data_IF_463564959361
#
_entry.id   IF_463564959361
#
_cell.length_a   1.000
_cell.length_b   1.000
_cell.length_c   1.000
_cell.angle_alpha   90.00
_cell.angle_beta   90.00
_cell.angle_gamma   90.00
#
_symmetry.space_group_name_H-M   'P 1'
#
loop_
_entity.id
_entity.type
_entity.pdbx_description
1 polymer ?
#
# COMPACT_ATOMS: atom_id res chain seq x y z
N UNK A 1 -60.25 -44.31 -38.73
CA UNK A 1 -60.16 -45.72 -37.78
C UNK A 1 -58.85 -45.58 -36.82
N UNK A 2 -59.33 -45.05 -35.49
CA UNK A 2 -58.59 -44.63 -34.75
C UNK A 2 -58.93 -45.05 -33.31
N UNK A 3 -58.04 -44.86 -32.00
CA UNK A 3 -57.82 -44.78 -30.82
C UNK A 3 -58.71 -45.98 -29.53
N UNK A 4 -57.54 -46.88 -29.82
CA UNK A 4 -57.54 -47.25 -28.24
C UNK A 4 -56.64 -46.79 -27.43
N UNK A 5 -57.32 -45.69 -26.22
CA UNK A 5 -56.47 -46.01 -25.61
C UNK A 5 -57.03 -46.01 -23.87
N UNK A 6 -56.81 -46.94 -22.58
CA UNK A 6 -57.25 -47.19 -21.53
C UNK A 6 -57.71 -46.04 -20.77
N UNK A 7 -58.82 -46.76 -19.83
CA UNK A 7 -59.32 -45.81 -18.55
C UNK A 7 -58.84 -46.95 -17.64
N UNK A 8 -58.50 -45.97 -16.53
CA UNK A 8 -58.45 -46.49 -15.02
C UNK A 8 -57.09 -47.37 -14.15
N UNK A 9 -56.22 -47.33 -13.44
CA UNK A 9 -56.73 -47.65 -11.83
C UNK A 9 -55.76 -46.84 -11.02
N UNK A 10 -56.22 -46.54 -9.69
CA UNK A 10 -55.69 -45.86 -8.77
C UNK A 10 -54.82 -46.31 -7.74
N UNK A 11 -53.97 -45.52 -6.85
CA UNK A 11 -53.68 -45.93 -5.59
C UNK A 11 -53.19 -44.75 -4.95
N UNK A 12 -54.05 -44.19 -3.49
CA UNK A 12 -53.51 -42.74 -2.76
C UNK A 12 -52.56 -43.51 -1.58
N UNK A 13 -50.96 -42.54 -1.23
CA UNK A 13 -50.81 -42.87 -0.23
C UNK A 13 -49.86 -41.19 -0.05
N UNK A 14 -50.44 -40.75 1.19
CA UNK A 14 -50.09 -39.46 1.54
C UNK A 14 -48.09 -39.80 1.99
N UNK A 15 -47.67 -38.28 2.14
CA UNK A 15 -47.02 -38.18 3.31
C UNK A 15 -46.07 -36.63 3.09
N UNK A 16 -46.86 -35.93 2.95
CA UNK A 16 -46.22 -34.93 4.73
C UNK A 16 -44.95 -34.48 4.53
N UNK A 17 -44.91 -32.94 4.65
CA UNK A 17 -43.52 -32.01 5.22
C UNK A 17 -42.84 -32.16 4.58
N UNK A 18 -42.02 -30.79 4.05
CA UNK A 18 -41.05 -30.66 4.69
C UNK A 18 -40.75 -28.40 4.08
N UNK A 19 -40.96 -27.83 5.08
CA UNK A 19 -40.65 -26.53 4.43
C UNK A 19 -39.33 -26.71 4.76
N UNK A 20 -38.42 -26.67 4.17
CA UNK A 20 -36.80 -26.77 3.86
C UNK A 20 -36.00 -25.13 4.06
N UNK A 21 -36.66 -24.67 4.87
CA UNK A 21 -35.87 -23.47 5.48
C UNK A 21 -34.60 -23.45 5.40
N UNK A 22 -34.60 -22.44 3.95
CA UNK A 22 -33.57 -21.63 3.38
C UNK A 22 -32.32 -20.95 4.45
N UNK A 23 -32.25 -21.87 5.91
CA UNK A 23 -30.82 -21.66 6.34
C UNK A 23 -29.76 -21.28 5.41
N UNK A 24 -29.53 -20.23 4.83
CA UNK A 24 -28.08 -20.31 4.06
C UNK A 24 -27.21 -20.30 5.29
N UNK A 25 -26.60 -21.26 5.35
CA UNK A 25 -25.24 -21.85 5.71
C UNK A 25 -24.31 -21.06 4.92
N UNK A 26 -23.65 -19.80 5.11
CA UNK A 26 -22.36 -19.34 4.66
C UNK A 26 -21.51 -20.95 5.25
N UNK A 27 -21.49 -20.93 4.08
CA UNK A 27 -20.40 -22.74 3.96
C UNK A 27 -18.53 -21.98 4.44
N UNK A 28 -18.73 -22.66 5.56
CA UNK A 28 -16.96 -22.35 6.17
C UNK A 28 -16.08 -22.48 5.14
N UNK A 29 -15.85 -21.67 4.39
CA UNK A 29 -14.72 -21.78 3.68
C UNK A 29 -13.01 -21.35 3.66
N UNK A 30 -12.79 -22.45 4.34
CA UNK A 30 -11.09 -22.19 4.88
C UNK A 30 -10.22 -21.48 3.41
N UNK A 31 -10.59 -21.46 2.50
CA UNK A 31 -10.21 -20.39 1.50
C UNK A 31 -10.04 -19.45 1.37
N UNK A 32 -11.29 -18.80 2.13
CA UNK A 32 -11.68 -17.31 2.54
C UNK A 32 -10.77 -17.06 3.49
N UNK A 33 -10.66 -17.73 4.80
CA UNK A 33 -10.26 -17.81 5.71
C UNK A 33 -8.43 -17.54 5.81
N UNK A 34 -7.91 -18.27 4.81
CA UNK A 34 -6.52 -18.33 4.49
C UNK A 34 -6.23 -17.39 3.42
N UNK A 35 -7.52 -16.55 2.78
CA UNK A 35 -7.03 -15.19 1.95
C UNK A 35 -6.87 -13.88 3.01
N UNK A 36 -7.98 -14.16 4.01
CA UNK A 36 -8.21 -12.71 5.10
C UNK A 36 -6.75 -12.69 5.48
N UNK A 37 -6.10 -14.31 6.15
CA UNK A 37 -4.93 -14.11 7.10
C UNK A 37 -3.67 -14.13 5.96
N UNK A 38 -3.56 -14.22 4.73
CA UNK A 38 -2.87 -14.01 3.83
C UNK A 38 -2.22 -12.30 3.38
N UNK A 39 -3.58 -11.63 3.61
CA UNK A 39 -3.85 -10.39 3.34
C UNK A 39 -3.08 -9.42 4.76
N UNK A 40 -3.36 -9.79 5.69
CA UNK A 40 -3.64 -9.20 7.10
C UNK A 40 -2.24 -9.48 6.92
N UNK A 41 -1.40 -10.62 6.87
CA UNK A 41 0.17 -10.72 6.84
C UNK A 41 1.01 -9.68 6.26
N UNK A 42 0.59 -9.80 4.49
CA UNK A 42 1.20 -9.03 3.55
C UNK A 42 0.81 -7.48 3.80
N UNK A 43 -0.42 -7.18 4.55
CA UNK A 43 -1.03 -5.65 4.83
C UNK A 43 0.32 -5.41 5.95
N UNK A 44 0.25 -6.17 6.78
CA UNK A 44 1.29 -6.07 8.07
C UNK A 44 2.92 -5.68 7.66
N UNK A 45 3.21 -6.37 6.84
CA UNK A 45 4.79 -7.18 6.85
C UNK A 45 5.16 -5.66 5.60
N UNK A 46 4.55 -5.38 4.78
CA UNK A 46 4.68 -4.09 3.96
C UNK A 46 4.72 -2.92 4.71
N UNK A 47 4.01 -2.67 5.71
CA UNK A 47 4.51 -1.65 6.39
C UNK A 47 5.37 -1.41 7.24
N UNK A 48 5.64 -2.91 8.31
CA UNK A 48 6.86 -2.70 9.07
C UNK A 48 7.92 -2.77 9.22
N UNK A 49 8.57 -3.25 7.76
CA UNK A 49 9.70 -3.05 6.93
C UNK A 49 10.35 -1.57 6.98
N UNK A 50 9.19 -1.35 5.92
CA UNK A 50 9.75 -0.15 5.48
C UNK A 50 9.43 0.99 6.12
N UNK A 51 8.55 0.84 7.28
CA UNK A 51 8.72 2.01 8.63
C UNK A 51 10.04 1.81 9.38
N UNK A 52 10.49 1.04 9.55
CA UNK A 52 11.35 1.14 10.40
C UNK A 52 13.22 1.79 9.81
N UNK A 53 13.39 2.05 8.43
CA UNK A 53 14.17 2.60 7.85
C UNK A 53 14.21 4.02 7.94
N UNK A 54 12.37 4.51 8.11
CA UNK A 54 12.38 6.12 8.09
C UNK A 54 12.60 6.52 9.47
N UNK A 55 12.31 5.43 10.96
CA UNK A 55 12.41 6.07 11.72
C UNK A 55 13.54 6.14 12.53
N UNK A 56 14.61 6.34 11.95
CA UNK A 56 15.47 6.81 12.67
C UNK A 56 15.44 8.28 12.80
N UNK A 57 16.23 8.29 14.53
CA UNK A 57 16.05 10.05 14.51
C UNK A 57 16.56 11.09 14.03
N UNK A 58 17.89 10.68 13.39
CA UNK A 58 18.51 11.68 12.25
C UNK A 58 17.32 12.29 11.08
N UNK A 59 16.93 10.63 10.56
CA UNK A 59 16.33 11.06 9.42
C UNK A 59 14.55 11.65 9.74
N UNK A 60 14.33 11.94 10.94
CA UNK A 60 13.45 12.17 11.36
C UNK A 60 13.64 13.91 11.72
N UNK A 61 14.72 14.35 12.09
CA UNK A 61 15.21 15.75 12.65
C UNK A 61 14.90 16.00 10.74
N UNK A 62 15.84 15.39 9.85
CA UNK A 62 15.77 16.15 8.90
C UNK A 62 14.10 16.41 7.99
N UNK A 63 14.06 15.70 8.20
CA UNK A 63 12.33 15.42 7.76
C UNK A 63 11.58 16.62 8.17
N UNK A 64 11.55 17.14 10.32
CA UNK A 64 10.82 18.18 10.64
C UNK A 64 11.50 19.60 9.98
N UNK A 65 12.85 19.63 9.81
CA UNK A 65 13.29 21.03 9.21
C UNK A 65 12.58 21.22 7.87
N UNK A 66 12.77 19.67 6.81
CA UNK A 66 12.06 20.04 6.01
C UNK A 66 10.87 20.31 5.97
N UNK A 67 9.95 19.86 6.90
CA UNK A 67 8.82 20.68 7.27
C UNK A 67 8.71 22.01 8.00
N UNK A 68 9.64 22.74 8.27
CA UNK A 68 9.72 23.87 8.76
C UNK A 68 9.66 24.52 7.46
N UNK A 69 11.11 24.59 6.66
CA UNK A 69 11.10 25.23 5.59
C UNK A 69 9.81 25.42 4.69
N UNK A 70 9.03 23.95 4.65
CA UNK A 70 7.99 24.34 3.34
C UNK A 70 6.72 24.75 3.84
N UNK A 71 6.88 24.80 5.16
CA UNK A 71 5.51 25.31 5.81
C UNK A 71 5.87 27.10 5.86
N UNK A 72 6.78 27.64 5.86
CA UNK A 72 7.32 28.61 5.31
C UNK A 72 7.35 29.18 4.81
N UNK A 73 7.58 28.86 3.43
CA UNK A 73 7.44 29.03 2.54
C UNK A 73 6.45 29.58 1.47
N UNK A 74 5.17 28.34 1.93
CA UNK A 74 3.72 27.95 1.29
C UNK A 74 3.21 28.93 2.50
N UNK A 75 3.64 29.44 3.24
CA UNK A 75 2.77 29.75 4.59
C UNK A 75 1.54 28.44 5.02
N UNK A 76 1.25 27.36 4.24
CA UNK A 76 0.24 26.75 4.46
C UNK A 76 0.32 25.52 5.32
N UNK A 77 -0.08 25.26 6.33
CA UNK A 77 0.07 24.33 6.88
C UNK A 77 -0.14 22.58 6.47
N UNK A 78 -1.29 23.14 5.68
CA UNK A 78 -1.89 21.61 4.85
C UNK A 78 -1.24 21.34 3.54
N UNK A 79 -0.38 22.62 3.19
CA UNK A 79 -0.04 22.04 2.04
C UNK A 79 1.34 21.55 2.29
N UNK A 80 2.20 22.35 2.99
CA UNK A 80 3.49 21.88 4.04
C UNK A 80 3.31 20.03 4.36
N UNK A 81 2.42 19.64 5.06
CA UNK A 81 2.17 18.59 5.59
C UNK A 81 1.76 17.47 4.10
N UNK A 82 0.79 18.12 3.04
CA UNK A 82 1.24 17.28 1.86
C UNK A 82 2.23 16.88 1.34
N UNK A 83 3.19 18.02 1.39
CA UNK A 83 4.40 17.73 0.77
C UNK A 83 5.30 16.62 1.11
N UNK A 84 5.78 16.99 2.77
CA UNK A 84 5.95 16.08 3.29
C UNK A 84 5.23 15.06 3.40
N UNK A 85 4.45 14.47 3.21
CA UNK A 85 3.96 13.54 3.66
C UNK A 85 3.50 12.37 2.24
N UNK A 86 3.86 13.31 1.21
CA UNK A 86 4.22 12.85 -0.51
C UNK A 86 5.75 12.06 -0.44
N UNK A 87 6.60 13.32 0.23
CA UNK A 87 7.93 12.76 0.01
C UNK A 87 8.38 11.46 0.61
N UNK A 88 7.85 11.29 2.04
CA UNK A 88 7.94 9.96 2.31
C UNK A 88 7.02 8.92 2.01
N UNK A 89 6.13 9.25 1.29
CA UNK A 89 5.12 7.72 0.79
C UNK A 89 6.01 7.55 -0.35
N UNK A 90 6.86 8.37 -1.15
CA UNK A 90 7.57 8.09 -2.54
C UNK A 90 8.40 7.35 -1.80
N UNK A 91 9.60 7.89 -0.88
CA UNK A 91 10.55 7.06 -0.47
C UNK A 91 10.78 5.68 0.04
N UNK A 92 9.06 5.51 0.39
CA UNK A 92 8.78 4.62 1.38
C UNK A 92 8.57 3.64 0.11
N UNK A 93 7.64 3.64 -0.89
CA UNK A 93 8.06 2.99 -2.52
C UNK A 93 9.09 2.50 -2.79
N UNK A 94 10.09 3.66 -2.90
CA UNK A 94 11.29 3.19 -3.51
C UNK A 94 12.42 1.97 -2.71
N UNK A 95 11.68 2.68 -1.23
CA UNK A 95 13.04 2.00 -0.17
C UNK A 95 11.76 0.11 -0.67
N UNK A 96 10.85 -0.12 -0.38
CA UNK A 96 9.79 -1.21 -0.63
C UNK A 96 10.85 -2.34 -2.36
N UNK A 97 10.59 -1.20 -3.09
CA UNK A 97 10.64 -2.13 -4.43
C UNK A 97 12.30 -2.36 -4.48
N UNK A 98 13.19 -1.67 -3.80
CA UNK A 98 14.39 -1.88 -3.70
C UNK A 98 14.80 -3.30 -2.94
N UNK A 99 13.80 -3.34 -1.52
CA UNK A 99 14.15 -4.33 -0.83
C UNK A 99 14.01 -5.83 -1.09
N UNK A 100 12.48 -6.07 -1.85
CA UNK A 100 11.72 -6.73 -2.46
C UNK A 100 12.55 -7.37 -3.82
N UNK A 101 13.81 -6.60 -4.36
CA UNK A 101 14.16 -7.06 -5.55
C UNK A 101 13.11 -7.11 -6.68
N UNK A 102 12.23 -5.96 -6.77
CA UNK A 102 11.58 -5.67 -7.61
C UNK A 102 11.94 -5.01 -8.79
N UNK A 103 13.45 -4.21 -8.87
CA UNK A 103 14.11 -3.85 -9.83
C UNK A 103 14.39 -4.59 -10.77
N UNK A 104 14.67 -4.19 -11.94
CA UNK A 104 14.96 -4.94 -13.16
C UNK A 104 16.56 -3.91 -13.45
N UNK A 105 17.41 -4.61 -13.96
CA UNK A 105 18.69 -4.06 -14.58
C UNK A 105 18.66 -3.03 -14.48
N UNK A 106 18.04 -2.41 -15.88
CA UNK A 106 18.19 -0.60 -15.95
C UNK A 106 17.39 -0.15 -14.81
N UNK A 107 16.45 -0.62 -14.35
CA UNK A 107 15.87 0.05 -13.29
C UNK A 107 17.35 0.04 -12.01
N UNK A 108 17.94 -0.56 -11.88
CA UNK A 108 19.03 -1.02 -11.06
C UNK A 108 19.96 0.12 -11.13
N UNK A 109 20.07 0.45 -12.67
CA UNK A 109 21.40 2.09 -12.86
C UNK A 109 20.72 2.70 -12.88
N UNK A 110 19.65 3.40 -13.14
CA UNK A 110 18.82 4.55 -12.57
C UNK A 110 18.81 4.72 -10.98
N UNK A 111 18.46 3.90 -10.41
CA UNK A 111 18.61 3.97 -8.73
C UNK A 111 20.15 4.05 -8.21
N UNK A 112 21.14 3.51 -9.21
CA UNK A 112 22.05 4.15 -8.34
C UNK A 112 22.78 5.42 -8.82
N UNK A 113 22.49 5.83 -10.56
CA UNK A 113 22.64 7.64 -10.66
C UNK A 113 21.53 8.42 -9.88
N UNK A 114 20.25 8.07 -9.48
CA UNK A 114 19.94 8.98 -8.74
C UNK A 114 20.43 8.74 -7.08
N UNK A 115 20.59 7.70 -6.98
CA UNK A 115 21.63 7.56 -4.92
C UNK A 115 22.74 8.94 -5.80
N UNK A 116 23.41 8.61 -6.47
CA UNK A 116 24.80 9.43 -6.95
C UNK A 116 24.24 11.06 -6.67
N UNK A 117 23.56 11.33 -7.72
CA UNK A 117 22.83 12.72 -7.88
C UNK A 117 22.48 13.21 -6.42
N UNK A 118 21.51 12.42 -5.63
CA UNK A 118 21.13 12.90 -4.41
C UNK A 118 22.49 13.10 -3.54
N UNK A 119 23.44 12.07 -3.46
CA UNK A 119 24.22 12.55 -2.97
C UNK A 119 25.30 13.96 -3.05
N UNK A 120 25.26 13.63 -3.99
CA UNK A 120 25.89 15.53 -4.49
C UNK A 120 25.25 16.51 -4.50
N UNK A 121 23.51 16.67 -4.59
CA UNK A 121 22.74 17.91 -3.89
C UNK A 121 22.62 17.73 -2.43
N UNK A 122 22.97 16.59 -1.60
CA UNK A 122 23.29 17.02 -0.13
C UNK A 122 24.45 17.51 0.09
N UNK A 123 25.56 17.12 -0.57
CA UNK A 123 26.63 17.58 -0.44
C UNK A 123 26.55 18.90 -0.79
N UNK A 124 26.12 19.34 -2.01
CA UNK A 124 26.28 20.68 -2.40
C UNK A 124 25.06 21.64 -1.23
N UNK A 125 23.97 21.10 -0.88
CA UNK A 125 23.42 22.04 0.02
C UNK A 125 24.20 22.31 1.27
N UNK A 126 24.72 21.48 1.74
CA UNK A 126 25.99 21.26 3.36
C UNK A 126 26.84 22.17 2.78
N UNK A 127 27.12 22.79 1.47
CA UNK A 127 28.27 23.75 1.31
C UNK A 127 28.59 24.72 1.09
N UNK A 128 26.83 25.06 0.66
CA UNK A 128 26.36 26.70 0.65
C UNK A 128 26.16 26.91 2.10
N UNK A 129 25.40 25.91 2.96
CA UNK A 129 25.26 26.58 4.60
C UNK A 129 26.91 26.47 5.15
N UNK A 130 27.79 25.88 4.71
CA UNK A 130 29.46 26.01 5.22
C UNK A 130 29.88 27.61 4.55
N UNK A 131 29.33 27.83 3.38
CA UNK A 131 30.29 28.81 3.08
C UNK A 131 29.31 30.33 2.99
N UNK A 132 28.24 30.11 3.95
CA UNK A 132 27.21 31.37 4.40
C UNK A 132 28.33 32.24 5.29
N UNK A 133 29.19 32.14 5.60
CA UNK A 133 30.19 33.43 5.48
C UNK A 133 29.92 34.57 4.66
N UNK A 134 29.92 34.00 3.45
CA UNK A 134 29.69 34.77 2.53
C UNK A 134 28.36 34.88 1.24
N UNK A 135 27.98 34.29 1.82
CA UNK A 135 25.98 34.60 0.63
C UNK A 135 25.31 36.20 1.15
N UNK A 136 25.82 36.98 0.39
CA UNK A 136 25.10 38.36 0.37
C UNK A 136 23.81 37.96 -0.58
N UNK A 137 22.72 38.22 -0.33
CA UNK A 137 21.47 37.95 -1.19
C UNK A 137 21.40 39.39 -1.96
N UNK A 138 21.92 39.65 -3.17
CA UNK A 138 21.73 40.32 -4.13
C UNK A 138 20.49 40.36 -4.23
#
# INVERSE_FOLDING_TARGET
RDTQSSRRDTSDTRREGDSANTQATMEFSSKDMALKAQKKILSSMANRSSVQMFIDDTTSEILDELYRVSKEYTGNKAEAQKILKNLIKIAVKIGLLFRNNRFNEEELVIAKDFKKKLNQGAMTATSFYEVDFTFEQT
#
